data_IF_127439556014
#
_entry.id   IF_127439556014
#
_cell.length_a   1.000
_cell.length_b   1.000
_cell.length_c   1.000
_cell.angle_alpha   90.00
_cell.angle_beta   90.00
_cell.angle_gamma   90.00
#
_symmetry.space_group_name_H-M   'P 1'
#
loop_
_entity.id
_entity.type
_entity.pdbx_description
1 polymer ?
#
# COMPACT_ATOMS: atom_id res chain seq x y z
N UNK A 1 8.57 -31.55 -46.26
CA UNK A 1 8.56 -31.80 -44.58
C UNK A 1 9.89 -31.37 -44.07
N UNK A 2 10.99 -30.93 -44.50
CA UNK A 2 11.69 -30.18 -44.12
C UNK A 2 11.83 -28.90 -44.09
N UNK A 3 11.18 -28.27 -44.55
CA UNK A 3 10.65 -27.04 -44.44
C UNK A 3 9.67 -26.55 -43.48
N UNK A 4 8.73 -27.70 -43.30
CA UNK A 4 8.02 -27.11 -42.06
C UNK A 4 8.35 -27.80 -41.16
N UNK A 5 8.83 -28.79 -40.58
CA UNK A 5 10.20 -28.85 -39.69
C UNK A 5 10.68 -27.96 -38.97
N UNK A 6 11.42 -26.85 -39.51
CA UNK A 6 11.88 -25.70 -39.36
C UNK A 6 11.68 -24.34 -39.35
N UNK A 7 9.93 -24.39 -39.55
CA UNK A 7 9.19 -23.26 -39.20
C UNK A 7 8.68 -23.64 -37.64
N UNK A 8 7.85 -24.75 -37.71
CA UNK A 8 7.58 -25.37 -36.86
C UNK A 8 8.62 -25.17 -35.51
N UNK A 9 9.62 -25.63 -35.49
CA UNK A 9 11.14 -25.45 -34.37
C UNK A 9 11.45 -24.18 -34.09
N UNK A 10 11.28 -23.31 -35.18
CA UNK A 10 11.64 -21.81 -35.08
C UNK A 10 10.44 -21.04 -34.15
N UNK A 11 8.99 -21.34 -34.46
CA UNK A 11 8.19 -20.70 -33.99
C UNK A 11 8.54 -21.37 -32.56
N UNK A 12 8.26 -22.40 -32.16
CA UNK A 12 8.37 -22.93 -31.05
C UNK A 12 9.53 -22.22 -29.91
N UNK A 13 10.65 -22.18 -30.95
CA UNK A 13 12.16 -21.50 -30.03
C UNK A 13 12.00 -19.90 -30.02
N UNK A 14 10.71 -19.04 -30.77
CA UNK A 14 10.19 -17.77 -30.61
C UNK A 14 9.65 -17.51 -29.24
N UNK A 15 8.53 -18.56 -29.25
CA UNK A 15 7.61 -18.48 -28.32
C UNK A 15 7.85 -19.10 -27.22
N UNK A 16 9.09 -20.00 -26.73
CA UNK A 16 9.75 -20.21 -25.61
C UNK A 16 10.93 -19.07 -25.43
N UNK A 17 11.44 -18.34 -26.03
CA UNK A 17 12.32 -17.38 -25.67
C UNK A 17 10.98 -16.39 -25.02
N UNK A 18 9.92 -16.05 -25.59
CA UNK A 18 8.80 -15.03 -24.93
C UNK A 18 8.43 -15.04 -23.86
N UNK A 19 7.81 -16.89 -23.58
CA UNK A 19 7.50 -17.01 -22.26
C UNK A 19 8.72 -16.92 -21.42
N UNK A 20 9.97 -17.62 -21.69
CA UNK A 20 10.85 -16.80 -20.55
C UNK A 20 11.22 -15.93 -20.01
N UNK A 21 11.32 -14.85 -21.41
CA UNK A 21 11.24 -13.41 -20.84
C UNK A 21 9.97 -13.08 -20.22
N UNK A 22 8.60 -13.10 -20.22
CA UNK A 22 7.68 -13.04 -19.77
C UNK A 22 8.04 -13.86 -17.97
N UNK A 23 7.94 -15.09 -17.77
CA UNK A 23 8.35 -15.29 -16.45
C UNK A 23 9.59 -14.86 -15.64
N UNK A 24 10.86 -14.58 -16.33
CA UNK A 24 11.61 -13.73 -15.42
C UNK A 24 10.99 -12.54 -15.24
N UNK A 25 10.11 -11.45 -15.82
CA UNK A 25 9.66 -10.63 -15.78
C UNK A 25 8.80 -10.73 -14.61
N UNK A 26 7.68 -11.46 -14.65
CA UNK A 26 7.28 -11.84 -13.06
C UNK A 26 7.73 -12.07 -12.56
N UNK A 27 9.00 -12.96 -12.15
CA UNK A 27 9.31 -13.17 -11.11
C UNK A 27 10.34 -12.06 -10.41
N UNK A 28 10.55 -11.36 -11.33
CA UNK A 28 11.23 -10.38 -10.38
C UNK A 28 10.57 -9.11 -10.00
N UNK A 29 9.08 -8.89 -10.65
CA UNK A 29 8.49 -7.87 -10.53
C UNK A 29 7.34 -8.74 -8.69
N UNK A 30 7.28 -10.06 -8.65
CA UNK A 30 7.12 -10.02 -7.36
C UNK A 30 7.96 -10.54 -6.15
N UNK A 31 9.04 -10.32 -6.58
CA UNK A 31 10.34 -10.24 -5.65
C UNK A 31 10.39 -8.65 -4.89
N UNK A 32 9.22 -8.18 -4.72
CA UNK A 32 9.09 -6.16 -4.26
C UNK A 32 9.23 -6.62 -2.73
N UNK A 33 9.87 -6.85 -1.91
CA UNK A 33 10.39 -6.27 -0.30
C UNK A 33 8.86 -5.64 -0.21
N UNK A 34 8.42 -5.71 1.28
CA UNK A 34 7.03 -4.66 1.38
C UNK A 34 7.84 -3.36 2.08
N UNK A 35 7.66 -2.43 1.76
CA UNK A 35 8.42 -1.05 1.61
C UNK A 35 7.65 -0.27 2.46
N UNK A 36 7.88 0.33 3.59
CA UNK A 36 7.47 1.47 4.49
C UNK A 36 7.42 2.96 3.50
N UNK A 37 6.07 2.96 3.80
CA UNK A 37 5.86 4.61 2.96
C UNK A 37 5.79 5.40 3.99
N UNK A 38 5.37 5.23 5.29
CA UNK A 38 5.40 6.35 6.18
C UNK A 38 5.83 5.90 7.60
N UNK A 39 6.39 6.68 8.17
CA UNK A 39 6.79 6.39 9.62
C UNK A 39 6.87 7.48 10.55
N UNK A 40 6.00 7.47 11.87
CA UNK A 40 5.80 8.32 12.92
C UNK A 40 6.15 7.54 13.95
N UNK A 41 7.60 8.63 14.51
CA UNK A 41 8.02 8.09 15.66
C UNK A 41 6.89 8.82 16.73
N UNK A 42 5.95 8.08 18.29
CA UNK A 42 5.44 8.65 19.34
C UNK A 42 6.29 7.91 20.33
N UNK A 43 7.04 9.13 20.64
CA UNK A 43 8.09 8.74 22.11
C UNK A 43 7.38 8.46 23.15
N UNK A 44 6.60 9.19 23.28
CA UNK A 44 5.27 9.23 24.56
C UNK A 44 4.83 7.87 24.96
N UNK A 45 4.34 7.21 24.08
CA UNK A 45 3.87 6.10 23.80
C UNK A 45 5.16 4.85 23.70
N UNK A 46 6.51 5.14 23.20
CA UNK A 46 7.47 4.14 22.61
C UNK A 46 7.41 3.38 21.67
N UNK A 47 6.47 3.82 20.63
CA UNK A 47 6.16 2.96 19.58
C UNK A 47 6.86 4.27 18.34
N UNK A 48 6.68 3.22 17.16
CA UNK A 48 6.75 3.66 16.03
C UNK A 48 5.39 2.97 15.05
N UNK A 49 4.77 4.12 14.53
CA UNK A 49 3.77 3.68 13.50
C UNK A 49 4.24 4.00 12.24
N UNK A 50 3.49 2.65 11.19
CA UNK A 50 4.68 2.62 10.61
C UNK A 50 3.10 2.16 9.09
N UNK A 51 3.17 2.73 7.73
CA UNK A 51 2.39 2.44 7.27
C UNK A 51 3.01 1.42 5.66
N UNK A 52 3.02 0.23 5.67
CA UNK A 52 3.87 -0.39 4.40
C UNK A 52 2.97 -0.96 3.32
N UNK A 53 3.46 -0.82 2.56
CA UNK A 53 2.68 -1.04 1.22
C UNK A 53 3.65 -2.10 0.18
N UNK A 54 2.66 -3.27 0.17
CA UNK A 54 2.58 -4.61 -0.53
C UNK A 54 2.46 -4.26 -1.70
N UNK A 55 2.41 -4.94 -2.56
CA UNK A 55 2.48 -5.37 -3.92
C UNK A 55 1.07 -6.19 -3.99
N UNK A 56 -0.01 -6.28 -4.80
CA UNK A 56 -1.64 -7.07 -4.94
C UNK A 56 -0.66 -7.67 -6.18
N UNK A 57 -0.47 -7.14 -7.53
CA UNK A 57 -0.04 -7.96 -8.75
C UNK A 57 0.99 -7.14 -9.57
N UNK A 58 0.83 -7.81 -10.51
CA UNK A 58 2.20 -7.18 -11.47
C UNK A 58 1.61 -5.83 -12.10
N UNK A 59 0.20 -5.62 -12.29
CA UNK A 59 -0.26 -4.20 -12.82
C UNK A 59 -0.06 -3.07 -11.78
N UNK A 60 0.30 -3.40 -10.72
CA UNK A 60 1.03 -1.68 -10.21
C UNK A 60 -0.27 -1.96 -8.88
N UNK A 61 -1.85 -2.86 -8.62
CA UNK A 61 -1.89 -2.74 -7.72
C UNK A 61 -1.18 -3.10 -6.27
N UNK A 62 -1.62 -2.43 -5.17
CA UNK A 62 -0.73 -2.27 -4.00
C UNK A 62 -2.17 -2.37 -3.07
N UNK A 63 -1.53 -2.90 -2.02
CA UNK A 63 -2.45 -2.99 -0.52
C UNK A 63 -1.33 -2.40 0.68
N UNK A 64 -2.00 -1.70 1.22
CA UNK A 64 -1.20 -0.61 2.09
C UNK A 64 -2.06 -1.37 3.50
N UNK A 65 -0.66 -1.43 4.78
CA UNK A 65 -0.95 -2.13 6.11
C UNK A 65 -0.39 -1.20 7.29
N UNK A 66 -1.57 -1.01 7.75
CA UNK A 66 -1.02 0.19 9.14
C UNK A 66 -0.71 -1.05 10.23
N UNK A 67 0.61 -0.44 11.03
CA UNK A 67 1.50 -1.41 12.12
C UNK A 67 1.93 0.15 12.95
N UNK A 68 2.61 -1.22 13.86
CA UNK A 68 3.12 -0.04 14.76
C UNK A 68 4.71 -1.19 15.73
N UNK A 69 5.62 -1.14 15.92
CA UNK A 69 6.66 -1.26 16.34
C UNK A 69 7.56 -0.84 17.84
N UNK A 70 8.18 -1.31 18.35
CA UNK A 70 8.80 -0.43 19.57
C UNK A 70 9.65 0.42 18.99
N UNK A 71 10.09 1.69 19.66
CA UNK A 71 11.24 2.49 19.26
C UNK A 71 12.83 2.06 19.34
N UNK A 72 13.39 1.52 20.38
CA UNK A 72 14.38 0.62 20.19
C UNK A 72 14.70 -0.57 19.97
N UNK A 73 13.75 -1.11 19.21
CA UNK A 73 13.59 -2.56 19.08
C UNK A 73 13.70 -3.10 17.22
N UNK A 74 14.77 -3.59 16.76
CA UNK A 74 14.30 -4.33 15.25
C UNK A 74 13.52 -5.68 15.55
N UNK A 75 12.44 -5.88 17.37
CA UNK A 75 11.43 -6.57 16.87
C UNK A 75 10.60 -6.67 16.44
N UNK A 76 9.61 -7.58 15.92
CA UNK A 76 8.50 -7.67 14.96
C UNK A 76 7.77 -6.70 15.15
N UNK A 77 7.72 -6.09 14.55
CA UNK A 77 6.08 -5.50 14.12
C UNK A 77 4.79 -5.38 14.40
N UNK A 78 3.52 -4.99 15.17
CA UNK A 78 2.46 -5.59 15.12
C UNK A 78 1.83 -4.53 14.34
N UNK A 79 1.09 -5.62 12.91
CA UNK A 79 0.48 -4.99 11.90
C UNK A 79 -0.83 -5.52 11.86
N UNK A 80 -1.56 -4.92 11.52
CA UNK A 80 -3.16 -4.83 11.24
C UNK A 80 -2.97 -6.33 10.12
N UNK A 81 -4.65 -6.81 10.87
CA UNK A 81 -4.31 -8.04 9.40
C UNK A 81 -4.79 -7.87 8.43
N UNK A 82 -5.90 -6.57 8.70
CA UNK A 82 -6.76 -5.92 7.43
C UNK A 82 -6.21 -4.68 6.47
N UNK A 83 -5.94 -4.56 5.54
CA UNK A 83 -5.19 -3.42 4.83
C UNK A 83 -6.33 -2.16 4.87
N UNK A 84 -5.50 -1.28 5.15
CA UNK A 84 -6.45 0.19 5.47
C UNK A 84 -6.23 0.73 3.93
N UNK A 85 -6.04 0.25 3.12
CA UNK A 85 -6.55 0.38 1.49
C UNK A 85 -5.71 -0.06 0.49
N UNK A 86 -7.13 -0.82 -0.30
CA UNK A 86 -6.58 -1.30 -1.00
C UNK A 86 -6.80 -1.21 -2.69
N UNK A 87 -6.16 -0.95 -3.44
CA UNK A 87 -5.56 -0.45 -4.55
C UNK A 87 -5.64 -1.05 -5.78
N UNK A 88 -6.42 -0.83 -7.04
CA UNK A 88 -5.61 -1.50 -8.24
C UNK A 88 -4.51 -0.67 -9.28
N UNK A 89 -4.96 0.77 -8.53
CA UNK A 89 -3.86 1.47 -8.62
C UNK A 89 -2.73 2.56 -7.60
N UNK A 90 -1.86 2.59 -7.52
CA UNK A 90 -0.73 3.40 -6.59
C UNK A 90 -1.66 5.11 -6.92
N UNK A 91 -2.27 5.81 -5.78
CA UNK A 91 -3.33 6.57 -5.57
C UNK A 91 -2.80 7.13 -3.91
N UNK A 92 -1.59 6.25 -3.22
CA UNK A 92 -1.52 6.74 -2.41
C UNK A 92 -0.79 8.03 -2.35
N UNK A 93 -1.10 9.34 -1.22
CA UNK A 93 0.08 10.44 -1.46
C UNK A 93 -0.03 10.80 -0.29
N UNK A 94 -0.57 10.69 0.77
CA UNK A 94 -0.01 11.23 2.19
C UNK A 94 -0.92 10.20 3.41
N UNK A 95 -0.66 10.18 4.32
CA UNK A 95 -1.36 9.88 5.66
C UNK A 95 -1.27 11.11 6.54
N UNK A 96 -2.81 11.32 7.47
CA UNK A 96 -2.58 12.05 8.45
C UNK A 96 -3.03 11.45 9.99
N UNK A 97 -2.56 11.84 10.74
CA UNK A 97 -3.07 11.59 12.05
C UNK A 97 -4.14 12.67 12.63
N UNK A 98 -5.19 12.01 13.24
CA UNK A 98 -6.47 12.52 13.45
C UNK A 98 -6.41 12.38 15.21
N UNK A 99 -5.16 12.15 15.96
CA UNK A 99 -5.30 11.65 17.37
C UNK A 99 -5.94 12.95 18.07
N UNK A 100 -5.48 14.47 17.78
CA UNK A 100 -5.77 15.31 18.44
C UNK A 100 -7.56 15.47 18.26
N UNK A 101 -8.44 14.56 17.67
CA UNK A 101 -9.45 14.54 17.56
C UNK A 101 -10.30 13.78 17.85
N UNK A 102 -9.24 12.74 18.83
CA UNK A 102 -9.80 11.63 19.26
C UNK A 102 -9.06 10.85 19.03
N UNK A 103 -9.25 9.09 19.92
CA UNK A 103 -8.50 7.79 20.00
C UNK A 103 -8.12 7.49 18.39
N UNK A 104 -6.32 7.36 18.42
CA UNK A 104 -5.71 6.61 17.66
C UNK A 104 -6.42 6.58 16.21
N UNK A 105 -7.03 7.74 15.87
CA UNK A 105 -7.65 7.68 14.08
C UNK A 105 -6.40 8.46 13.40
N UNK A 106 -6.53 7.96 11.98
CA UNK A 106 -5.73 7.97 10.55
C UNK A 106 -6.56 8.77 9.31
N UNK A 107 -6.00 9.25 9.07
CA UNK A 107 -6.47 9.56 7.44
C UNK A 107 -5.43 9.27 6.53
N UNK A 108 -6.33 8.45 5.49
CA UNK A 108 -5.45 8.10 4.20
C UNK A 108 -5.67 9.30 3.11
N UNK A 109 -4.84 9.68 2.64
CA UNK A 109 -5.43 10.84 1.44
C UNK A 109 -4.99 10.42 0.05
N UNK A 110 -6.09 9.96 -0.52
CA UNK A 110 -5.40 9.49 -2.12
C UNK A 110 -5.66 10.02 -3.26
N UNK A 111 -4.82 10.64 -4.34
CA UNK A 111 -5.11 11.42 -4.83
C UNK A 111 -5.19 9.98 -6.79
N UNK A 112 -6.48 10.75 -7.19
CA UNK A 112 -6.51 10.35 -8.41
C UNK A 112 -7.10 11.25 -9.67
N UNK A 113 -6.10 11.90 -9.69
CA UNK A 113 -6.19 12.90 -11.07
C UNK A 113 -6.34 14.18 -10.26
N UNK A 114 -7.90 15.01 -10.83
CA UNK A 114 -7.83 16.08 -9.62
C UNK A 114 -8.75 16.07 -8.93
N UNK A 115 -9.13 14.22 -8.54
CA UNK A 115 -9.64 14.34 -7.44
C UNK A 115 -9.07 14.07 -6.06
N UNK A 116 -9.25 14.50 -4.97
CA UNK A 116 -8.64 13.81 -3.81
C UNK A 116 -9.76 13.00 -3.28
N UNK A 117 -9.81 11.83 -2.21
CA UNK A 117 -10.01 11.07 -1.09
C UNK A 117 -9.27 10.88 0.06
N UNK A 118 -10.37 10.91 0.64
CA UNK A 118 -10.40 10.32 1.77
C UNK A 118 -10.69 9.15 2.85
N UNK A 119 -9.73 8.61 3.42
CA UNK A 119 -10.27 7.47 4.21
C UNK A 119 -9.30 7.43 5.60
N UNK A 120 -10.99 7.91 6.37
CA UNK A 120 -10.57 7.76 8.19
C UNK A 120 -10.07 5.95 8.83
N UNK A 121 -9.55 5.46 9.31
CA UNK A 121 -9.50 4.93 9.90
C UNK A 121 -8.97 4.94 11.36
N UNK A 122 -9.49 3.57 12.09
CA UNK A 122 -8.66 3.27 13.47
C UNK A 122 -7.74 2.06 13.57
N UNK A 123 -7.15 2.08 14.30
CA UNK A 123 -6.15 0.45 14.51
C UNK A 123 -6.97 -0.47 14.88
N UNK A 124 -7.97 -0.84 15.34
CA UNK A 124 -8.89 -1.31 15.71
C UNK A 124 -10.42 -1.60 14.31
N UNK A 125 -10.57 -0.86 13.54
CA UNK A 125 -11.59 -1.08 12.08
C UNK A 125 -11.23 -1.92 11.84
N UNK A 126 -12.13 -2.68 11.04
CA UNK A 126 -12.21 -3.47 10.25
C UNK A 126 -11.45 -2.81 8.66
N UNK A 127 -12.13 -2.19 8.48
CA UNK A 127 -12.34 -1.28 7.54
C UNK A 127 -12.17 0.15 7.17
N UNK A 128 -11.40 0.33 6.67
CA UNK A 128 -11.29 2.19 6.20
C UNK A 128 -12.82 2.93 5.77
N UNK A 129 -13.26 3.90 6.78
CA UNK A 129 -14.61 4.88 6.17
C UNK A 129 -13.96 5.98 4.63
N UNK A 130 -14.51 6.27 4.44
CA UNK A 130 -14.60 7.26 3.20
C UNK A 130 -15.54 8.09 3.97
N UNK A 131 -14.48 9.73 4.26
CA UNK A 131 -14.68 10.70 4.41
C UNK A 131 -14.90 11.67 3.53
N UNK A 132 -15.28 13.15 3.69
CA UNK A 132 -15.42 14.26 2.52
C UNK A 132 -14.46 15.20 3.70
N UNK A 133 -14.13 16.16 3.01
CA UNK A 133 -12.49 16.87 3.46
C UNK A 133 -13.55 18.05 4.80
N UNK A 134 -14.75 18.20 4.79
CA UNK A 134 -15.47 19.36 5.67
C UNK A 134 -15.12 18.63 6.63
N UNK A 135 -15.80 17.24 6.97
CA UNK A 135 -15.39 16.66 8.26
C UNK A 135 -13.64 17.04 8.52
N UNK A 136 -12.79 16.58 7.85
CA UNK A 136 -11.53 16.44 8.67
C UNK A 136 -11.13 17.82 9.25
N UNK A 137 -11.52 18.68 8.32
CA UNK A 137 -11.34 20.34 8.46
C UNK A 137 -11.96 20.56 9.59
N UNK A 138 -13.70 20.15 10.12
CA UNK A 138 -14.46 20.07 11.53
C UNK A 138 -13.29 19.76 12.47
N UNK A 139 -12.61 19.13 12.35
CA UNK A 139 -11.78 18.06 13.52
C UNK A 139 -10.76 19.01 13.53
N UNK A 140 -9.92 19.64 12.60
CA UNK A 140 -8.89 20.28 12.63
C UNK A 140 -9.11 21.81 13.59
N UNK A 141 -10.49 22.65 13.41
CA UNK A 141 -11.13 23.52 13.62
C UNK A 141 -11.25 23.61 15.18
N UNK A 142 -12.09 22.75 15.51
CA UNK A 142 -12.57 21.90 16.66
C UNK A 142 -11.20 22.17 18.07
N UNK A 143 -10.10 21.64 17.12
CA UNK A 143 -8.88 21.46 18.27
C UNK A 143 -8.33 23.04 18.64
N UNK A 144 -8.79 23.92 17.41
CA UNK A 144 -8.12 25.37 17.18
C UNK A 144 -8.93 26.21 17.78
N UNK A 145 -10.10 25.51 18.78
CA UNK A 145 -10.79 26.68 19.77
C UNK A 145 -10.23 26.60 21.03
#
# INVERSE_FOLDING_TARGET
>A
MKHVDKIFFGFNTILFLILSYFGYFIYRNFDHPDKIEYSRKDVSKGLEFLLFKRAKNFFGGYKYYFGARPLNDESPFIMKYFPVLDTDKDYFDSIQSLEPCGNDTYVIITQKGPREDYKKFNIFDKESQLINEELLEDCKREKLR
#
